data_IF_026150828397
#
_entry.id   IF_026150828397
#
_cell.length_a   1.000
_cell.length_b   1.000
_cell.length_c   1.000
_cell.angle_alpha   90.00
_cell.angle_beta   90.00
_cell.angle_gamma   90.00
#
_symmetry.space_group_name_H-M   'P 1'
#
loop_
_entity.id
_entity.type
_entity.pdbx_description
1 polymer ?
#
# COMPACT_ATOMS: atom_id res chain seq x y z
N UNK A 1 17.01 -2.18 10.87
CA UNK A 1 16.16 -1.28 10.63
C UNK A 1 15.21 -1.76 11.91
N UNK A 2 15.58 -1.31 12.83
CA UNK A 2 14.18 -1.58 14.56
C UNK A 2 13.34 -0.90 14.34
N UNK A 3 12.44 -0.60 12.75
CA UNK A 3 11.43 0.24 12.96
C UNK A 3 10.25 -0.44 12.90
N UNK A 4 9.27 -0.10 13.04
CA UNK A 4 7.70 -0.88 13.78
C UNK A 4 6.78 -0.47 12.72
N UNK A 5 7.29 0.70 11.74
CA UNK A 5 5.87 1.40 11.17
C UNK A 5 6.61 0.72 9.55
N UNK A 6 5.34 -0.43 9.51
CA UNK A 6 5.49 -0.88 7.55
C UNK A 6 5.78 -0.01 6.75
N UNK A 7 5.33 1.23 6.71
CA UNK A 7 5.15 2.12 5.58
C UNK A 7 7.01 2.51 5.60
N UNK A 8 7.62 3.04 6.76
CA UNK A 8 8.92 3.19 6.84
C UNK A 8 9.95 2.49 5.63
N UNK A 9 9.67 1.58 5.98
CA UNK A 9 10.31 0.10 5.06
C UNK A 9 9.89 0.31 3.46
N UNK A 10 9.29 1.37 3.05
CA UNK A 10 8.79 0.95 1.71
C UNK A 10 9.19 1.83 0.91
N UNK A 11 9.72 3.06 1.24
CA UNK A 11 11.36 3.95 0.22
C UNK A 11 11.98 3.16 -0.43
N UNK A 12 13.40 2.06 0.33
CA UNK A 12 14.39 1.73 -0.70
C UNK A 12 14.07 0.35 -1.98
N UNK A 13 12.45 -0.16 -1.55
CA UNK A 13 12.08 -1.39 -2.45
C UNK A 13 11.23 -0.68 -3.77
N UNK A 14 10.70 0.89 -3.26
CA UNK A 14 9.78 1.23 -4.41
C UNK A 14 10.46 1.92 -5.22
N UNK A 15 12.11 2.77 -4.53
CA UNK A 15 12.63 2.66 -5.33
C UNK A 15 13.64 2.22 -6.70
N UNK A 16 14.13 0.79 -6.15
CA UNK A 16 14.60 -0.13 -6.36
C UNK A 16 13.40 -0.40 -7.57
N UNK A 17 12.52 -0.81 -7.42
CA UNK A 17 11.32 -1.47 -8.94
C UNK A 17 11.11 -0.16 -9.85
N UNK A 18 11.10 1.61 -9.22
CA UNK A 18 10.99 1.92 -10.41
C UNK A 18 12.50 2.58 -10.98
N UNK A 19 13.54 1.87 -10.38
CA UNK A 19 14.71 2.17 -11.04
C UNK A 19 14.66 0.78 -12.28
N UNK A 20 14.83 -0.15 -11.81
CA UNK A 20 14.67 -1.94 -12.42
C UNK A 20 13.58 -1.47 -13.75
N UNK A 21 12.05 -1.03 -13.41
CA UNK A 21 10.80 -1.21 -14.37
C UNK A 21 10.15 0.11 -14.43
N UNK A 22 10.62 1.61 -14.29
CA UNK A 22 10.12 3.02 -15.13
C UNK A 22 8.67 2.91 -13.89
N UNK A 23 8.74 4.54 -13.80
CA UNK A 23 8.00 4.81 -12.61
C UNK A 23 6.10 4.44 -12.96
N UNK A 24 6.17 4.64 -14.50
CA UNK A 24 4.45 4.43 -14.64
C UNK A 24 4.05 2.96 -14.30
N UNK A 25 4.87 1.81 -14.33
CA UNK A 25 4.78 0.66 -14.16
C UNK A 25 4.21 0.53 -11.99
N UNK A 26 5.42 1.35 -11.76
CA UNK A 26 5.33 1.31 -10.11
C UNK A 26 3.96 2.08 -9.71
N UNK A 27 3.44 3.20 -10.63
CA UNK A 27 1.54 3.82 -10.27
C UNK A 27 1.09 2.85 -10.54
N UNK A 28 0.95 2.10 -12.08
CA UNK A 28 -0.07 1.16 -11.70
C UNK A 28 -0.11 -0.36 -10.50
N UNK A 29 0.93 -0.26 -10.01
CA UNK A 29 1.14 -1.09 -9.26
C UNK A 29 0.72 -0.70 -8.09
N UNK A 30 1.18 0.44 -7.82
CA UNK A 30 0.23 1.23 -6.55
C UNK A 30 -1.04 1.51 -6.68
N UNK A 31 -1.55 1.73 -7.83
CA UNK A 31 -3.52 2.10 -8.15
C UNK A 31 -3.38 0.38 -7.53
N UNK A 32 -2.90 -0.87 -8.01
CA UNK A 32 -3.52 -1.45 -7.35
C UNK A 32 -4.05 -2.24 -6.09
N UNK A 33 -2.47 -2.14 -5.67
CA UNK A 33 -1.89 -1.99 -4.10
C UNK A 33 -3.36 -1.44 -3.18
N UNK A 34 -3.48 -0.04 -3.37
CA UNK A 34 -3.57 0.89 -2.77
C UNK A 34 -5.90 0.83 -3.46
N UNK A 35 -6.33 -0.08 -4.11
CA UNK A 35 -7.70 -0.14 -4.27
C UNK A 35 -7.71 -1.12 -3.69
N UNK A 36 -9.23 -1.29 -3.12
CA UNK A 36 -10.66 -2.39 -2.45
C UNK A 36 -10.23 -3.08 -3.53
N UNK A 37 -10.18 -4.27 -3.67
CA UNK A 37 -10.48 -5.27 -4.78
C UNK A 37 -12.51 -5.82 -4.29
N UNK A 38 -13.18 -5.17 -3.73
CA UNK A 38 -14.29 -5.28 -4.21
C UNK A 38 -15.39 -4.38 -4.68
N UNK A 39 -14.82 -2.89 -4.72
CA UNK A 39 -15.52 -1.59 -5.39
C UNK A 39 -14.47 -0.53 -5.86
N UNK A 40 -13.33 -0.93 -5.80
CA UNK A 40 -12.36 -0.27 -6.35
C UNK A 40 -12.00 1.12 -5.59
N UNK A 41 -12.33 1.36 -4.49
CA UNK A 41 -12.23 2.50 -3.61
C UNK A 41 -10.50 2.87 -3.00
N UNK A 42 -10.24 4.09 -3.50
CA UNK A 42 -8.78 4.00 -2.73
C UNK A 42 -8.85 3.60 -1.53
N UNK A 43 -7.34 3.48 -0.94
CA UNK A 43 -7.41 2.67 0.76
C UNK A 43 -6.08 3.21 1.11
N UNK A 44 -6.49 3.51 2.41
CA UNK A 44 -4.68 4.01 3.13
C UNK A 44 -4.63 2.98 3.95
N UNK A 45 -3.26 3.83 4.59
CA UNK A 45 -2.46 2.83 5.61
C UNK A 45 -3.62 2.75 6.93
N UNK A 46 -3.49 1.49 7.38
CA UNK A 46 -4.31 0.93 8.64
C UNK A 46 -5.35 1.37 8.79
N UNK A 47 -6.44 1.32 7.41
CA UNK A 47 -7.64 1.51 7.24
C UNK A 47 -8.19 0.14 7.31
N UNK A 48 -8.67 -0.68 8.23
CA UNK A 48 -9.40 -1.82 8.51
C UNK A 48 -10.89 -2.06 7.63
N UNK A 49 -11.34 -0.85 7.46
CA UNK A 49 -12.70 -0.51 6.80
C UNK A 49 -12.91 0.30 5.52
N UNK A 50 -13.41 -0.52 4.25
CA UNK A 50 -13.39 0.21 3.12
C UNK A 50 -14.78 0.80 3.30
N UNK A 51 -15.33 2.19 2.44
CA UNK A 51 -16.44 2.52 2.53
C UNK A 51 -17.34 1.62 2.11
N UNK A 52 -17.57 0.67 1.08
CA UNK A 52 -17.98 0.10 0.83
C UNK A 52 -18.38 -1.47 1.76
N UNK A 53 -18.10 -1.13 3.11
CA UNK A 53 -18.61 -2.26 4.19
C UNK A 53 -17.54 -3.35 3.98
N UNK A 54 -16.19 -3.80 2.70
CA UNK A 54 -15.17 -4.43 2.92
C UNK A 54 -14.29 -4.34 4.05
N UNK A 55 -13.98 -5.34 5.11
CA UNK A 55 -13.16 -5.61 5.12
C UNK A 55 -11.98 -5.81 4.43
N UNK A 56 -10.99 -4.85 4.97
CA UNK A 56 -9.30 -4.87 4.70
C UNK A 56 -8.25 -5.57 5.14
N UNK A 57 -7.08 -6.11 4.24
CA UNK A 57 -6.16 -6.72 4.86
C UNK A 57 -5.08 -5.68 5.33
N UNK A 58 -5.12 -4.68 6.22
CA UNK A 58 -4.72 -3.68 7.18
C UNK A 58 -3.69 -4.12 8.26
N UNK A 59 -2.65 -3.42 8.08
CA UNK A 59 -1.61 -3.61 9.16
C UNK A 59 -2.41 -2.97 10.22
N UNK A 60 -1.67 -4.21 11.22
CA UNK A 60 -1.63 -3.32 12.58
C UNK A 60 -0.82 -2.30 12.54
N UNK A 61 -1.19 -0.99 13.77
CA UNK A 61 -0.63 0.16 13.90
C UNK A 61 0.50 -0.29 15.18
N UNK A 62 1.47 -0.15 14.81
CA UNK A 62 2.34 -0.25 15.84
C UNK A 62 2.34 0.49 17.46
N UNK A 63 2.20 -0.31 18.44
CA UNK A 63 2.34 0.30 19.50
C UNK A 63 3.77 0.40 20.22
#
# INVERSE_FOLDING_TARGET
>A
MNDKWPHHGTMEPNLKYIKNNGVQKWLDAQQQQWSCKGCGAKIIWYQKNCPCGRQLPAWEVPV
#
